data_IF_830297679561
#
_entry.id   IF_830297679561
#
_cell.length_a   1.000
_cell.length_b   1.000
_cell.length_c   1.000
_cell.angle_alpha   90.00
_cell.angle_beta   90.00
_cell.angle_gamma   90.00
#
_symmetry.space_group_name_H-M   'P 1'
#
loop_
_entity.id
_entity.type
_entity.pdbx_description
1 polymer ?
#
# COMPACT_ATOMS: atom_id res chain seq x y z
N UNK A 1 -3.37 -16.38 -7.83
CA UNK A 1 -4.86 -16.08 -7.75
C UNK A 1 -5.09 -14.51 -8.20
N UNK A 2 -5.85 -13.57 -8.27
CA UNK A 2 -6.06 -12.80 -8.71
C UNK A 2 -6.58 -12.11 -7.53
N UNK A 3 -5.91 -10.85 -7.04
CA UNK A 3 -6.23 -10.34 -6.05
C UNK A 3 -7.43 -9.97 -5.11
N UNK A 4 -9.07 -9.89 -6.38
CA UNK A 4 -10.12 -10.04 -5.99
C UNK A 4 -10.64 -11.07 -5.32
N UNK A 5 -10.10 -11.88 -6.28
CA UNK A 5 -10.50 -13.51 -5.78
C UNK A 5 -10.04 -14.02 -4.71
N UNK A 6 -8.76 -13.79 -4.00
CA UNK A 6 -8.04 -13.88 -2.62
C UNK A 6 -8.96 -13.98 -1.68
N UNK A 7 -9.53 -12.08 -1.36
CA UNK A 7 -10.55 -11.90 -0.58
C UNK A 7 -11.52 -12.28 -0.26
N UNK A 8 -12.73 -12.72 -1.33
CA UNK A 8 -13.41 -13.65 -1.23
C UNK A 8 -13.34 -14.96 -0.72
N UNK A 9 -12.27 -15.57 -1.63
CA UNK A 9 -12.31 -17.26 -0.66
C UNK A 9 -11.42 -16.69 0.30
N UNK A 10 -11.11 -16.32 0.96
CA UNK A 10 -10.21 -16.07 2.78
C UNK A 10 -11.64 -15.65 3.24
N UNK A 11 -13.36 -14.95 2.72
CA UNK A 11 -14.34 -14.76 3.93
C UNK A 11 -15.33 -16.40 2.95
N UNK A 12 -14.85 -16.99 2.18
CA UNK A 12 -16.03 -18.06 2.19
C UNK A 12 -14.65 -19.53 2.76
N UNK A 13 -14.28 -18.88 3.65
CA UNK A 13 -13.31 -19.98 4.27
C UNK A 13 -12.74 -21.20 3.42
N UNK A 14 -12.31 -20.59 2.42
CA UNK A 14 -11.59 -21.45 1.30
C UNK A 14 -10.18 -21.29 1.64
N UNK A 15 -9.41 -20.55 2.48
CA UNK A 15 -8.01 -20.61 3.00
C UNK A 15 -8.07 -19.93 4.44
N UNK A 16 -7.62 -20.01 5.15
CA UNK A 16 -7.45 -20.09 6.64
C UNK A 16 -6.93 -18.35 7.09
N UNK A 17 -6.01 -18.29 6.44
CA UNK A 17 -5.35 -16.91 6.47
C UNK A 17 -4.88 -16.47 5.50
N UNK A 18 -4.52 -15.16 4.78
CA UNK A 18 -4.38 -14.36 3.68
C UNK A 18 -2.72 -14.04 4.13
N UNK A 19 -1.60 -14.80 4.32
CA UNK A 19 0.05 -14.45 4.63
C UNK A 19 0.49 -13.62 3.14
N UNK A 20 -0.19 -12.58 3.04
CA UNK A 20 0.75 -11.50 2.15
C UNK A 20 0.65 -9.57 2.68
N UNK A 21 1.55 -8.96 2.16
CA UNK A 21 1.31 -7.59 2.25
C UNK A 21 -0.23 -6.88 1.62
N UNK A 22 -1.32 -7.33 2.99
CA UNK A 22 -2.43 -6.59 3.01
C UNK A 22 -2.25 -5.53 3.15
N UNK A 23 -3.02 -4.38 3.21
CA UNK A 23 -3.30 -3.00 3.35
C UNK A 23 -4.55 -2.85 4.11
N UNK A 24 -4.35 -2.80 5.41
CA UNK A 24 -5.80 -2.51 6.49
C UNK A 24 -6.53 -1.50 5.92
N UNK A 25 -7.62 -1.39 5.83
CA UNK A 25 -8.67 -0.15 5.93
C UNK A 25 -10.06 -0.55 6.31
N UNK A 26 -10.91 0.52 6.86
CA UNK A 26 -11.99 0.27 7.42
C UNK A 26 -12.57 -0.99 6.65
N UNK A 27 -13.03 -0.82 5.52
CA UNK A 27 -13.92 -1.91 5.10
C UNK A 27 -13.42 -3.22 4.71
N UNK A 28 -12.11 -3.69 4.44
CA UNK A 28 -11.79 -4.97 5.36
C UNK A 28 -11.63 -5.41 6.70
N UNK A 29 -11.59 -4.03 7.64
CA UNK A 29 -11.71 -4.59 9.31
C UNK A 29 -13.85 -5.04 9.17
N UNK A 30 -14.18 -4.59 8.11
CA UNK A 30 -15.53 -5.31 8.65
C UNK A 30 -15.39 -6.83 7.90
N UNK A 31 -14.84 -7.70 7.30
CA UNK A 31 -14.41 -9.09 6.76
C UNK A 31 -14.22 -9.76 7.67
N UNK A 32 -12.75 -8.94 7.47
CA UNK A 32 -11.58 -9.92 8.46
C UNK A 32 -10.77 -9.21 9.74
N UNK A 33 -10.02 -10.00 10.14
CA UNK A 33 -9.49 -9.27 11.37
C UNK A 33 -7.64 -9.70 10.76
N UNK A 34 -7.05 -8.50 11.19
CA UNK A 34 -5.56 -8.48 10.92
C UNK A 34 -4.26 -8.73 12.12
N UNK A 35 -3.68 -9.78 11.51
CA UNK A 35 -2.62 -10.12 12.41
C UNK A 35 -1.94 -8.80 12.80
N UNK A 36 -1.20 -8.55 13.97
CA UNK A 36 -0.20 -7.61 14.18
C UNK A 36 0.60 -6.61 12.95
N UNK A 37 0.40 -5.53 12.72
CA UNK A 37 1.15 -5.26 11.49
C UNK A 37 2.69 -5.31 11.06
N UNK A 38 3.12 -5.56 9.86
CA UNK A 38 4.29 -5.90 9.71
C UNK A 38 4.83 -4.79 8.76
N UNK A 39 4.84 -4.07 8.28
CA UNK A 39 4.87 -2.80 7.48
C UNK A 39 4.38 -1.43 7.06
N UNK A 40 4.90 -0.38 7.31
CA UNK A 40 3.82 0.72 7.04
C UNK A 40 3.27 0.74 5.75
N UNK A 41 2.25 1.07 5.66
CA UNK A 41 1.74 0.99 4.24
C UNK A 41 1.07 2.56 3.48
N UNK A 42 1.99 3.76 3.85
CA UNK A 42 1.75 5.02 3.85
C UNK A 42 1.92 5.18 2.17
N UNK A 43 1.00 5.57 1.24
CA UNK A 43 0.94 6.07 0.58
C UNK A 43 1.97 7.22 -0.10
N UNK A 44 2.64 7.44 -1.32
CA UNK A 44 3.39 7.86 -1.83
C UNK A 44 2.98 8.42 -3.34
N UNK A 45 3.27 9.30 -4.41
CA UNK A 45 3.39 9.55 -5.62
C UNK A 45 4.45 8.90 -6.41
N UNK A 46 4.56 8.17 -7.50
CA UNK A 46 5.40 7.70 -7.95
C UNK A 46 5.57 8.56 -9.49
N UNK A 47 6.32 9.32 -9.81
CA UNK A 47 6.42 9.76 -10.88
C UNK A 47 7.95 9.26 -12.18
N UNK A 48 7.70 10.03 -12.94
CA UNK A 48 8.75 9.74 -14.21
C UNK A 48 10.23 10.01 -13.63
N UNK A 49 11.25 9.48 -13.60
CA UNK A 49 12.59 10.14 -12.92
C UNK A 49 12.77 11.59 -13.83
N UNK A 50 12.52 11.56 -14.90
CA UNK A 50 13.17 12.68 -16.08
C UNK A 50 11.98 13.74 -16.02
N UNK A 51 10.62 13.63 -15.08
CA UNK A 51 9.76 15.07 -14.88
C UNK A 51 9.98 15.65 -13.92
N UNK A 52 10.87 16.50 -13.93
CA UNK A 52 10.70 17.92 -12.47
C UNK A 52 9.53 18.35 -13.22
N UNK A 53 8.48 18.22 -13.21
CA UNK A 53 7.65 18.80 -13.05
C UNK A 53 6.32 18.81 -11.73
N UNK A 54 6.78 17.61 -11.25
CA UNK A 54 6.18 17.25 -10.31
C UNK A 54 7.05 16.63 -8.54
N UNK A 55 7.25 18.03 -8.13
CA UNK A 55 8.35 18.11 -6.94
C UNK A 55 7.22 17.56 -5.38
N UNK A 56 6.13 18.72 -5.98
CA UNK A 56 5.42 18.41 -4.53
C UNK A 56 3.71 18.11 -4.56
N UNK A 57 2.91 17.70 -3.75
CA UNK A 57 1.75 17.23 -3.37
C UNK A 57 1.05 18.24 -4.48
N UNK A 58 1.23 19.09 -4.32
CA UNK A 58 0.71 20.26 -4.86
C UNK A 58 0.87 20.47 -6.61
N UNK A 59 1.62 20.02 -7.27
CA UNK A 59 1.70 19.75 -8.59
C UNK A 59 1.34 18.76 -8.96
N UNK A 60 0.52 17.78 -8.44
CA UNK A 60 -0.74 16.91 -8.66
C UNK A 60 -1.55 17.15 -9.27
N UNK A 61 -2.20 18.34 -9.11
CA UNK A 61 -3.21 19.12 -9.01
C UNK A 61 -3.95 18.94 -10.74
N UNK A 62 -4.27 18.44 -11.47
CA UNK A 62 -5.32 18.17 -12.43
C UNK A 62 -4.43 17.34 -13.11
N UNK A 63 -3.55 17.06 -12.77
CA UNK A 63 -2.48 15.95 -13.34
C UNK A 63 -3.30 14.29 -13.31
N UNK A 64 -3.23 13.48 -14.38
CA UNK A 64 -3.78 11.97 -14.75
C UNK A 64 -2.96 11.13 -13.92
N UNK A 65 -3.99 10.78 -13.33
CA UNK A 65 -3.57 9.29 -11.88
C UNK A 65 -3.69 8.12 -12.45
N UNK A 66 -2.75 7.02 -12.24
CA UNK A 66 -3.20 5.79 -12.50
C UNK A 66 -3.17 5.20 -11.30
N UNK A 67 -4.09 4.37 -11.06
CA UNK A 67 -4.56 3.53 -9.58
C UNK A 67 -5.14 2.15 -10.12
N UNK A 68 -4.61 1.02 -9.30
CA UNK A 68 -5.24 -0.47 -9.56
C UNK A 68 -6.74 -0.21 -8.76
N UNK A 69 -7.88 -1.18 -9.81
CA UNK A 69 -8.94 -1.29 -9.49
C UNK A 69 -9.03 -1.91 -8.07
N UNK A 70 -10.10 -1.58 -7.25
CA UNK A 70 -10.34 -2.87 -5.76
C UNK A 70 -9.18 -2.40 -4.81
N UNK A 71 -7.99 -1.74 -4.93
CA UNK A 71 -7.00 -1.12 -4.35
C UNK A 71 -7.53 -0.61 -3.37
N UNK A 72 -6.39 -0.38 -1.93
CA UNK A 72 -6.39 0.56 -1.01
C UNK A 72 -6.01 1.80 -1.89
N UNK A 73 -5.78 1.99 -2.78
CA UNK A 73 -4.76 3.53 -3.26
C UNK A 73 -5.80 4.13 -3.47
N UNK A 74 -6.94 3.30 -4.22
CA UNK A 74 -7.99 3.79 -4.86
C UNK A 74 -9.34 4.23 -3.71
N UNK A 75 -9.19 3.64 -2.68
CA UNK A 75 -10.25 3.95 -1.63
C UNK A 75 -9.70 5.06 -0.95
N UNK A 76 -8.38 5.22 -0.75
CA UNK A 76 -7.65 6.42 -0.24
C UNK A 76 -7.64 7.43 -0.88
N UNK A 77 -8.45 7.77 -2.19
CA UNK A 77 -7.74 9.29 -2.79
C UNK A 77 -8.83 10.29 -2.03
N UNK A 78 -9.72 10.01 -1.50
CA UNK A 78 -10.72 11.17 -0.59
C UNK A 78 -9.52 11.88 0.16
N UNK A 79 -8.22 10.90 0.82
CA UNK A 79 -6.93 11.63 1.32
C UNK A 79 -6.36 12.67 0.12
N UNK A 80 -5.70 11.94 -0.88
CA UNK A 80 -5.00 12.81 -1.46
C UNK A 80 -6.23 13.90 -1.98
N UNK A 81 -7.53 13.82 -2.08
CA UNK A 81 -7.97 15.19 -2.32
C UNK A 81 -8.47 16.20 -1.58
N UNK A 82 -8.13 15.80 -0.37
CA UNK A 82 -7.77 16.62 0.91
C UNK A 82 -6.67 17.27 0.92
N UNK A 83 -5.23 16.74 0.62
CA UNK A 83 -4.14 17.08 0.23
C UNK A 83 -4.08 18.35 -0.32
N UNK A 84 -4.56 18.06 -1.67
CA UNK A 84 -5.07 18.83 -3.15
C UNK A 84 -5.41 20.28 -2.92
N UNK A 85 -6.98 19.88 -2.06
CA UNK A 85 -7.67 21.37 -1.69
C UNK A 85 -7.02 22.24 -0.78
N UNK A 86 -5.88 21.81 -0.14
CA UNK A 86 -5.27 22.50 1.22
C UNK A 86 -4.72 23.79 0.75
N UNK A 87 -3.80 23.13 -1.02
CA UNK A 87 -3.26 23.74 -2.02
C UNK A 87 -3.59 24.82 -2.43
N UNK A 88 -5.05 24.70 -2.64
CA UNK A 88 -6.18 25.10 -4.25
C UNK A 88 -6.17 24.17 -5.31
N UNK A 89 -5.49 22.89 -5.07
CA UNK A 89 -5.70 22.28 -6.22
C UNK A 89 -6.93 21.15 -5.93
N UNK A 90 -6.67 20.26 -7.41
CA UNK A 90 -8.28 19.60 -7.71
C UNK A 90 -7.82 18.01 -8.07
N UNK A 91 -8.22 16.90 -7.56
CA UNK A 91 -7.74 15.82 -8.21
C UNK A 91 -8.17 15.47 -9.62
N UNK A 92 -7.16 15.31 -10.38
CA UNK A 92 -7.60 15.53 -12.70
C UNK A 92 -7.92 13.94 -12.42
N UNK A 93 -8.07 13.29 -13.73
CA UNK A 93 -8.43 12.34 -14.12
C UNK A 93 -7.28 10.94 -13.60
N UNK A 94 -8.64 9.96 -12.75
CA UNK A 94 -8.02 8.90 -12.28
C UNK A 94 -8.69 7.65 -13.48
N UNK A 95 -7.21 7.00 -13.47
CA UNK A 95 -7.06 5.57 -14.72
C UNK A 95 -7.63 4.53 -14.31
N UNK A 96 -8.05 3.49 -13.70
CA UNK A 96 -8.19 2.31 -13.11
C UNK A 96 -7.35 1.55 -13.94
N UNK A 97 -6.71 0.42 -13.30
CA UNK A 97 -6.12 -0.38 -14.31
C UNK A 97 -6.37 -1.96 -13.12
N UNK A 98 -6.56 -3.17 -14.29
CA UNK A 98 -6.13 -4.39 -13.42
C UNK A 98 -5.14 -4.92 -13.00
N UNK A 99 -3.91 -4.14 -12.97
CA UNK A 99 -2.96 -4.84 -12.26
C UNK A 99 -1.82 -3.47 -12.47
N UNK A 100 -1.24 -3.44 -11.47
CA UNK A 100 0.23 -2.63 -11.21
C UNK A 100 1.33 -2.54 -12.00
N UNK A 101 1.47 -3.20 -12.46
CA UNK A 101 2.56 -3.77 -13.85
C UNK A 101 2.25 -2.64 -15.24
N UNK A 102 1.06 -2.93 -15.48
CA UNK A 102 0.11 -2.29 -16.28
C UNK A 102 0.31 -0.70 -16.20
N UNK A 103 0.03 0.10 -14.88
CA UNK A 103 0.42 1.34 -14.58
C UNK A 103 1.82 1.56 -14.58
N UNK A 104 3.00 0.70 -14.40
CA UNK A 104 3.85 1.25 -14.27
C UNK A 104 4.17 1.25 -15.93
N UNK A 105 3.73 0.69 -16.78
CA UNK A 105 4.09 0.52 -18.06
C UNK A 105 3.69 2.04 -18.81
N UNK A 106 2.30 2.15 -18.39
CA UNK A 106 1.95 3.25 -18.66
C UNK A 106 2.25 5.05 -18.43
N UNK A 107 2.88 4.40 -17.01
CA UNK A 107 3.04 5.84 -16.31
C UNK A 107 5.12 6.03 -17.52
N UNK A 108 5.49 5.02 -17.42
CA UNK A 108 6.89 5.09 -18.17
C UNK A 108 6.80 5.70 -19.32
N UNK A 109 5.30 5.27 -20.11
CA UNK A 109 5.15 5.96 -21.59
C UNK A 109 4.45 7.29 -21.48
N UNK A 110 4.38 7.86 -20.40
CA UNK A 110 3.87 9.38 -20.38
C UNK A 110 2.30 9.04 -20.94
N UNK A 111 1.77 7.76 -20.63
CA UNK A 111 0.54 8.36 -20.58
C UNK A 111 -0.47 8.19 -19.55
N UNK A 112 0.49 8.19 -18.59
CA UNK A 112 0.23 8.97 -17.17
C UNK A 112 1.29 9.98 -16.94
N UNK A 113 0.62 10.89 -15.52
CA UNK A 113 1.53 11.94 -14.86
C UNK A 113 2.29 11.15 -13.57
N UNK A 114 1.49 10.63 -12.80
CA UNK A 114 1.89 9.68 -11.89
C UNK A 114 0.78 8.45 -11.69
N UNK A 115 1.31 7.46 -10.55
CA UNK A 115 0.76 6.32 -9.72
C UNK A 115 0.90 6.77 -8.08
N UNK A 116 -0.21 6.20 -7.62
CA UNK A 116 0.05 6.13 -5.93
C UNK A 116 0.57 4.30 -5.64
N UNK A 117 1.48 4.55 -4.79
CA UNK A 117 1.45 3.04 -4.08
C UNK A 117 2.19 3.15 -2.71
N UNK A 118 2.11 1.82 -1.97
CA UNK A 118 2.31 1.75 -0.61
C UNK A 118 3.95 2.33 -0.66
N UNK A 119 4.59 2.44 0.36
CA UNK A 119 6.15 3.16 0.34
C UNK A 119 6.89 1.46 -0.10
N UNK A 120 6.40 0.70 0.31
CA UNK A 120 7.18 -0.51 -0.12
C UNK A 120 7.38 -0.59 -1.40
N UNK A 121 6.01 -0.73 -1.95
CA UNK A 121 5.94 -0.64 -3.30
C UNK A 121 6.05 0.16 -4.61
N UNK A 122 6.44 1.26 -3.86
CA UNK A 122 6.82 2.60 -4.34
C UNK A 122 8.70 2.63 -4.43
N UNK A 123 9.15 2.64 -3.37
CA UNK A 123 10.67 2.23 -3.30
C UNK A 123 11.19 1.23 -4.34
N UNK A 124 10.44 -0.30 -4.26
CA UNK A 124 10.74 -1.32 -4.70
C UNK A 124 11.16 -0.92 -6.57
N UNK A 125 10.04 -0.22 -7.04
CA UNK A 125 9.95 0.33 -8.17
C UNK A 125 11.45 1.13 -9.19
N UNK A 126 11.06 2.11 -7.91
CA UNK A 126 12.00 2.87 -7.85
C UNK A 126 13.46 2.57 -7.62
N UNK A 127 13.83 1.28 -6.82
CA UNK A 127 15.20 1.10 -6.80
C UNK A 127 15.52 0.23 -8.17
N UNK A 128 14.78 -0.87 -8.54
CA UNK A 128 14.80 -1.44 -9.56
C UNK A 128 14.85 -0.81 -11.13
N UNK A 129 14.38 0.34 -11.10
CA UNK A 129 14.36 1.31 -12.46
C UNK A 129 14.49 2.67 -11.78
N UNK A 130 16.15 3.16 -11.67
CA UNK A 130 15.75 4.29 -10.87
C UNK A 130 15.92 5.39 -12.29
N UNK A 131 16.43 4.50 -13.53
CA UNK A 131 16.36 5.99 -14.42
C UNK A 131 14.95 5.81 -15.00
N UNK A 132 13.80 5.45 -14.68
CA UNK A 132 12.82 5.34 -15.20
C UNK A 132 11.91 5.95 -14.32
N UNK A 133 11.97 5.81 -13.13
CA UNK A 133 10.68 6.17 -11.96
C UNK A 133 11.45 6.99 -10.95
N UNK A 134 10.89 7.80 -9.99
CA UNK A 134 11.22 8.68 -8.49
C UNK A 134 10.28 8.39 -7.52
N UNK A 135 10.77 8.71 -6.80
CA UNK A 135 9.49 8.48 -5.33
C UNK A 135 9.04 10.19 -5.14
N UNK A 136 8.04 10.77 -5.01
CA UNK A 136 7.61 11.57 -4.29
C UNK A 136 7.31 12.00 -3.21
N UNK A 137 6.43 12.72 -2.72
CA UNK A 137 6.01 12.72 -1.55
C UNK A 137 4.54 11.98 -0.69
N UNK A 138 4.27 11.65 0.41
CA UNK A 138 3.65 10.90 0.80
C UNK A 138 2.09 11.69 0.37
N UNK A 139 1.31 11.15 0.33
CA UNK A 139 0.01 11.48 -0.11
C UNK A 139 -1.69 10.88 0.25
N UNK A 140 -1.02 10.23 1.59
CA UNK A 140 -2.28 9.27 2.43
C UNK A 140 -1.46 9.86 3.97
N UNK A 141 -2.58 9.58 4.99
CA UNK A 141 -2.08 8.93 6.39
C UNK A 141 -1.08 8.11 6.24
N UNK A 142 -0.73 7.86 7.97
CA UNK A 142 -0.43 6.18 8.84
C UNK A 142 -1.11 5.23 7.60
N UNK A 143 -0.98 4.18 7.66
CA UNK A 143 -1.38 2.70 7.09
C UNK A 143 -0.56 2.08 7.68
N UNK A 144 -0.87 0.41 7.02
CA UNK A 144 -0.15 -0.60 7.87
C UNK A 144 -0.39 -1.94 6.77
N UNK A 145 0.54 -2.37 6.95
CA UNK A 145 0.48 -4.09 6.20
C UNK A 145 0.40 -4.79 7.17
N UNK A 146 -0.49 -5.71 7.29
CA UNK A 146 -0.98 -7.05 7.70
C UNK A 146 -1.56 -8.48 7.02
N UNK A 147 -1.23 -9.31 7.86
CA UNK A 147 -2.03 -10.83 7.25
C UNK A 147 -3.06 -10.49 7.61
N UNK A 148 -4.57 -11.50 6.89
CA UNK A 148 -5.33 -11.13 7.57
C UNK A 148 -5.91 -12.82 7.72
N UNK A 149 -6.64 -13.18 8.88
CA UNK A 149 -7.50 -14.04 9.12
C UNK A 149 -8.97 -13.74 8.80
N UNK A 150 -10.13 -14.85 8.54
CA UNK A 150 -11.49 -14.35 8.40
C UNK A 150 -12.09 -14.10 9.80
N UNK A 151 -12.51 -13.11 9.82
CA UNK A 151 -13.85 -12.21 10.71
C UNK A 151 -13.82 -13.05 12.33
N UNK A 152 -13.47 -13.12 13.44
CA UNK A 152 -13.94 -13.61 14.49
C UNK A 152 -12.69 -15.07 14.74
N UNK A 153 -11.87 -14.94 13.95
CA UNK A 153 -10.85 -16.99 13.83
C UNK A 153 -10.18 -16.04 14.91
N UNK A 154 -10.48 -15.67 16.31
CA UNK A 154 -9.48 -15.09 17.12
C UNK A 154 -8.12 -16.30 17.66
N UNK A 155 -8.45 -17.40 17.84
CA UNK A 155 -7.51 -18.44 17.66
C UNK A 155 -6.04 -18.24 16.91
N UNK A 156 -6.39 -18.60 15.54
CA UNK A 156 -5.34 -18.26 14.67
C UNK A 156 -5.08 -16.86 14.38
N UNK A 157 -5.71 -15.82 14.80
CA UNK A 157 -5.10 -14.26 14.80
C UNK A 157 -4.43 -14.13 16.09
N UNK A 158 -4.47 -14.47 16.90
CA UNK A 158 -3.79 -15.10 18.12
C UNK A 158 -2.23 -15.49 17.96
N UNK A 159 -2.55 -16.78 17.50
CA UNK A 159 -1.34 -17.67 17.11
C UNK A 159 -0.22 -17.11 16.21
N UNK A 160 -1.54 -15.94 14.66
CA UNK A 160 -0.08 -15.74 14.00
C UNK A 160 0.34 -13.78 14.61
N UNK A 161 0.23 -13.71 15.52
CA UNK A 161 0.47 -12.47 16.40
C UNK A 161 1.17 -13.07 16.98
N UNK A 162 1.04 -13.66 17.91
CA UNK A 162 2.40 -14.49 18.56
C UNK A 162 3.85 -14.90 18.32
N UNK A 163 3.15 -15.07 16.83
CA UNK A 163 4.45 -15.24 16.07
C UNK A 163 4.97 -13.93 15.41
N UNK A 164 4.26 -13.25 14.95
CA UNK A 164 5.09 -12.12 14.44
C UNK A 164 5.99 -11.11 15.77
N UNK A 165 5.12 -11.21 17.22
CA UNK A 165 5.56 -10.73 18.71
C UNK A 165 7.51 -11.46 18.43
N UNK A 166 7.49 -12.50 18.61
CA UNK A 166 8.36 -13.31 18.78
C UNK A 166 9.89 -12.96 17.60
N UNK A 167 9.10 -12.47 16.49
CA UNK A 167 10.21 -12.04 15.16
C UNK A 167 10.61 -10.88 15.89
N UNK A 168 9.61 -9.72 16.35
CA UNK A 168 10.01 -8.47 16.40
C UNK A 168 10.67 -8.31 17.92
N UNK A 169 10.42 -9.38 18.64
CA UNK A 169 11.58 -9.26 20.02
C UNK A 169 13.09 -9.69 19.88
N UNK A 170 13.01 -10.60 19.10
CA UNK A 170 14.56 -11.21 18.12
C UNK A 170 15.04 -10.89 17.38
N UNK A 171 14.65 -9.47 16.78
CA UNK A 171 15.08 -8.77 15.81
C UNK A 171 14.96 -9.24 14.56
N UNK A 172 14.22 -10.42 14.07
CA UNK A 172 14.19 -10.95 12.67
C UNK A 172 13.50 -10.10 12.08
N UNK A 173 12.12 -9.63 12.54
CA UNK A 173 11.01 -8.83 11.80
C UNK A 173 12.35 -7.98 11.57
N UNK A 174 12.65 -7.02 11.75
CA UNK A 174 14.36 -5.87 11.30
C UNK A 174 14.51 -6.62 10.16
N UNK A 175 15.48 -7.14 10.99
CA UNK A 175 15.88 -8.02 9.31
C UNK A 175 15.30 -7.93 8.33
N UNK A 176 13.99 -8.88 8.44
CA UNK A 176 13.63 -9.10 7.12
C UNK A 176 13.38 -7.87 6.27
N UNK A 177 12.74 -6.46 6.93
CA UNK A 177 11.90 -5.47 6.70
C UNK A 177 13.65 -4.92 5.67
N UNK A 178 14.34 -4.90 6.20
CA UNK A 178 15.59 -4.18 5.84
C UNK A 178 15.71 -5.34 4.53
N UNK A 179 16.00 -6.35 4.47
CA UNK A 179 16.21 -7.28 3.80
C UNK A 179 15.36 -7.02 2.09
N UNK A 180 14.19 -7.39 2.72
CA UNK A 180 12.97 -7.32 0.93
C UNK A 180 12.48 -5.52 1.20
N UNK A 181 12.88 -4.99 2.18
CA UNK A 181 11.80 -3.28 1.76
C UNK A 181 12.82 -2.52 1.28
N UNK A 182 13.90 -2.30 1.80
CA UNK A 182 15.19 -1.59 2.47
C UNK A 182 15.04 -0.66 3.22
N UNK A 183 13.97 -1.33 4.62
CA UNK A 183 14.01 -0.17 6.07
C UNK A 183 13.14 -1.10 6.63
N UNK A 184 13.78 -0.92 8.06
CA UNK A 184 12.82 -1.03 9.03
C UNK A 184 11.81 -0.83 9.46
N UNK A 185 10.32 -0.73 10.53
CA UNK A 185 9.80 -0.26 10.91
C UNK A 185 9.65 -0.37 12.09
N UNK A 186 9.58 0.89 12.96
CA UNK A 186 9.70 0.86 14.37
C UNK A 186 8.77 1.20 14.87
N UNK A 187 7.91 1.88 14.30
CA UNK A 187 6.13 2.56 15.46
C UNK A 187 5.45 1.46 14.35
N UNK A 188 5.46 0.79 14.43
CA UNK A 188 4.32 -0.13 14.72
C UNK A 188 3.62 -0.81 15.39
N UNK A 189 1.96 -0.79 15.32
CA UNK A 189 1.35 -1.34 16.55
C UNK A 189 1.70 -2.58 16.89
N UNK A 190 1.90 -2.78 18.20
CA UNK A 190 2.41 -4.26 18.63
C UNK A 190 1.10 -5.04 18.85
N UNK A 191 -0.05 -4.77 18.68
CA UNK A 191 -1.37 -5.40 18.64
C UNK A 191 -2.17 -5.87 17.33
N UNK A 192 -2.62 -6.60 17.18
CA UNK A 192 -3.67 -7.29 16.11
C UNK A 192 -4.49 -6.07 15.87
N UNK A 193 -5.06 -5.96 14.67
CA UNK A 193 -6.17 -4.65 14.04
C UNK A 193 -7.46 -5.65 13.84
N UNK A 194 -8.21 -5.25 14.64
CA UNK A 194 -9.95 -6.04 14.87
C UNK A 194 -11.09 -5.03 14.63
#
# INVERSE_FOLDING_TARGET
IPWTGMLAALAAGKYDAAVTGTIMTEDRLKAYDFVTPIASATHYFVRRAGDNSLQSVADLSGKTLGVQAGSAQLARLPELKALLAQTGGTLGKVVEYPSTPEIYADLANGRLDYMINSIIGAQSVVKERPKVFALGQPVSGAGYHGWMVAKGNTDLLNYLSGFIAQMRTSGRLAELQNKWFGQAFDDLPTTPVT
#
